data_IF_383351828189
#
_entry.id   IF_383351828189
#
_cell.length_a   1.000
_cell.length_b   1.000
_cell.length_c   1.000
_cell.angle_alpha   90.00
_cell.angle_beta   90.00
_cell.angle_gamma   90.00
#
_symmetry.space_group_name_H-M   'P 1'
#
loop_
_entity.id
_entity.type
_entity.pdbx_description
1 polymer ?
#
# COMPACT_ATOMS: atom_id res chain seq x y z
N UNK A 1 0.12 -14.33 -0.85
CA UNK A 1 -0.34 -13.52 -0.44
C UNK A 1 -2.05 -12.53 -0.62
N UNK A 2 -2.53 -12.40 0.10
CA UNK A 2 -4.07 -12.02 -0.11
C UNK A 2 -4.00 -10.36 -0.53
N UNK A 3 -4.03 -9.44 -1.59
CA UNK A 3 -4.43 -8.09 -1.79
C UNK A 3 -5.92 -7.97 -1.97
N UNK A 4 -6.87 -7.85 -0.87
CA UNK A 4 -7.81 -7.36 -0.71
C UNK A 4 -7.97 -6.02 0.65
N UNK A 5 -9.23 -5.27 -0.30
CA UNK A 5 -9.41 -3.80 0.54
C UNK A 5 -8.24 -2.96 0.37
N UNK A 6 -9.01 -2.23 1.15
CA UNK A 6 -7.64 -0.60 1.00
C UNK A 6 -7.08 -0.21 1.86
N UNK A 7 -5.86 0.26 0.77
CA UNK A 7 -4.41 0.47 1.01
C UNK A 7 -4.57 1.93 0.86
N UNK A 8 -3.92 2.89 1.92
CA UNK A 8 -3.06 4.22 1.92
C UNK A 8 -2.10 4.40 0.49
N UNK A 9 -2.30 4.88 -0.08
CA UNK A 9 -0.88 5.54 -0.97
C UNK A 9 -0.23 6.99 -0.05
N UNK A 10 0.87 6.13 0.81
CA UNK A 10 1.12 7.47 1.87
C UNK A 10 1.94 8.44 1.20
N UNK A 11 2.15 9.49 2.00
CA UNK A 11 2.69 10.62 1.04
C UNK A 11 4.15 11.08 2.19
N UNK A 12 5.29 11.48 1.90
CA UNK A 12 6.39 11.45 1.97
C UNK A 12 6.13 13.07 2.92
N UNK A 13 6.61 12.92 3.96
CA UNK A 13 6.19 13.93 4.94
C UNK A 13 8.14 14.90 4.85
N UNK A 14 7.84 16.24 4.71
CA UNK A 14 8.62 17.10 4.12
C UNK A 14 8.95 18.11 5.21
N UNK A 15 9.66 18.81 5.94
CA UNK A 15 9.77 20.66 6.10
C UNK A 15 10.06 21.27 5.42
N UNK A 16 9.66 22.86 5.87
CA UNK A 16 9.34 23.78 4.54
C UNK A 16 10.78 24.48 3.88
N UNK A 17 11.81 23.49 4.48
CA UNK A 17 13.04 23.49 3.79
C UNK A 17 13.09 22.28 2.57
N UNK A 18 12.56 21.70 2.51
CA UNK A 18 12.23 20.72 2.11
C UNK A 18 13.20 19.02 2.27
N UNK A 19 13.54 19.27 3.59
CA UNK A 19 13.91 18.43 3.74
C UNK A 19 13.43 17.07 4.58
N UNK A 20 13.49 15.74 4.74
CA UNK A 20 12.21 14.63 5.38
C UNK A 20 12.20 14.67 6.68
N UNK A 21 10.42 14.72 6.89
CA UNK A 21 10.31 14.84 8.32
C UNK A 21 9.56 13.36 8.84
N UNK A 22 11.33 12.78 9.37
CA UNK A 22 10.88 10.89 9.46
C UNK A 22 9.98 10.72 10.43
N UNK A 23 9.78 12.17 11.71
CA UNK A 23 9.35 11.85 12.91
C UNK A 23 7.30 12.17 12.22
N UNK A 24 7.42 13.17 11.49
CA UNK A 24 5.53 13.14 11.32
C UNK A 24 5.41 11.67 10.14
N UNK A 25 6.27 11.43 9.19
CA UNK A 25 5.74 9.82 8.64
C UNK A 25 5.22 8.68 9.73
N UNK A 26 6.47 8.82 10.16
CA UNK A 26 5.88 7.75 11.60
C UNK A 26 4.89 7.84 12.66
N UNK A 27 4.04 9.24 12.65
CA UNK A 27 3.35 9.36 13.01
C UNK A 27 1.95 9.23 11.94
N UNK A 28 2.14 9.58 11.33
CA UNK A 28 0.83 9.35 9.93
C UNK A 28 0.79 7.91 9.77
N UNK A 29 2.09 6.84 9.63
CA UNK A 29 2.09 5.59 9.82
C UNK A 29 1.15 4.96 10.98
N UNK A 30 1.48 5.12 11.94
CA UNK A 30 1.02 4.70 13.44
C UNK A 30 -0.29 5.05 13.42
N UNK A 31 -1.04 5.93 12.81
CA UNK A 31 -2.44 6.10 13.12
C UNK A 31 -3.04 5.54 11.99
N UNK A 32 -2.32 5.39 10.27
CA UNK A 32 -2.86 4.58 9.54
C UNK A 32 -3.31 2.92 9.73
N UNK A 33 -1.79 2.71 11.02
CA UNK A 33 -1.98 1.03 11.46
C UNK A 33 -3.02 1.16 12.67
N UNK A 34 -4.01 1.91 12.80
CA UNK A 34 -5.59 2.22 13.62
C UNK A 34 -6.45 2.58 12.98
N UNK A 35 -6.29 2.56 11.69
CA UNK A 35 -7.70 2.32 11.01
C UNK A 35 -8.11 1.16 9.92
N UNK A 36 -9.08 1.16 9.67
CA UNK A 36 -9.57 -0.18 9.03
C UNK A 36 -8.92 -0.27 7.67
N UNK A 37 -7.79 0.34 7.53
CA UNK A 37 -7.15 -0.14 5.98
C UNK A 37 -6.33 -1.40 6.58
N UNK A 38 -6.38 -2.03 4.97
CA UNK A 38 -5.86 -3.71 4.94
C UNK A 38 -4.63 -3.76 5.20
N UNK A 39 -3.56 -2.38 4.58
CA UNK A 39 -2.30 -1.53 4.60
C UNK A 39 -2.08 -0.58 3.82
N UNK A 40 -0.94 -0.64 3.66
CA UNK A 40 -0.14 1.11 3.06
C UNK A 40 1.26 0.73 1.62
N UNK A 41 0.81 1.78 0.80
CA UNK A 41 1.89 1.56 0.17
C UNK A 41 2.71 2.53 0.50
N UNK A 42 4.32 2.65 0.21
CA UNK A 42 5.40 3.56 0.77
C UNK A 42 5.85 3.97 -0.68
N UNK A 43 6.52 5.17 -1.11
CA UNK A 43 7.28 5.48 -2.40
C UNK A 43 6.25 5.18 -3.39
N UNK A 44 5.04 5.16 -3.91
CA UNK A 44 4.31 5.00 -4.55
C UNK A 44 4.04 6.64 -5.31
N UNK A 45 3.41 6.99 -6.26
CA UNK A 45 3.45 8.34 -7.49
C UNK A 45 3.07 9.65 -5.86
N UNK A 46 2.33 8.96 -5.39
CA UNK A 46 1.56 10.13 -4.13
C UNK A 46 2.74 10.05 -2.97
N UNK A 47 3.76 9.28 -2.75
CA UNK A 47 4.80 9.70 -2.07
C UNK A 47 5.96 10.29 -2.70
N UNK A 48 5.73 10.91 -3.60
CA UNK A 48 6.80 11.65 -4.34
C UNK A 48 8.46 10.97 -4.24
N UNK A 49 8.08 9.38 -4.65
CA UNK A 49 8.84 8.68 -4.74
C UNK A 49 10.81 9.18 -5.54
N UNK A 50 10.07 9.97 -6.79
CA UNK A 50 11.13 10.36 -7.75
C UNK A 50 11.64 11.56 -7.29
N UNK A 51 11.53 11.92 -6.33
CA UNK A 51 12.10 13.39 -5.90
C UNK A 51 12.90 13.22 -4.73
N UNK A 52 13.15 11.74 -4.34
CA UNK A 52 14.31 11.17 -3.03
C UNK A 52 15.17 10.98 -3.61
N UNK A 53 16.23 11.43 -2.82
CA UNK A 53 17.14 10.44 -2.77
C UNK A 53 17.51 8.87 -2.45
N UNK A 54 18.62 8.28 -2.87
CA UNK A 54 18.49 6.61 -2.35
C UNK A 54 18.36 6.32 -1.10
N UNK A 55 18.83 7.26 -0.50
CA UNK A 55 18.91 7.15 1.33
C UNK A 55 17.93 7.63 1.66
N UNK A 56 17.44 8.81 1.32
CA UNK A 56 16.17 9.00 2.01
C UNK A 56 14.87 7.62 1.19
N UNK A 57 14.87 7.55 0.01
CA UNK A 57 14.60 6.16 -0.31
C UNK A 57 13.95 5.26 0.33
N UNK A 58 15.21 4.93 1.18
CA UNK A 58 15.92 3.46 1.82
C UNK A 58 15.29 3.85 3.79
N UNK A 59 15.65 5.27 3.85
CA UNK A 59 15.12 5.67 4.96
C UNK A 59 13.59 5.81 5.08
N UNK A 60 12.76 6.38 3.94
CA UNK A 60 11.27 6.04 4.23
C UNK A 60 11.15 4.97 4.44
N UNK A 61 11.02 3.95 3.88
CA UNK A 61 11.05 2.60 3.89
C UNK A 61 11.29 1.74 5.35
N UNK A 62 12.35 2.50 6.46
CA UNK A 62 12.99 2.01 7.19
C UNK A 62 12.10 2.41 8.48
N UNK A 63 11.67 3.61 8.39
CA UNK A 63 10.82 4.35 9.13
C UNK A 63 9.31 3.89 9.28
N UNK A 64 8.97 3.92 7.96
CA UNK A 64 7.30 3.04 7.58
C UNK A 64 7.24 1.59 8.68
N UNK A 65 8.08 0.87 8.05
CA UNK A 65 7.84 -0.77 8.87
C UNK A 65 8.28 -0.23 10.09
N UNK A 66 9.34 0.23 10.88
CA UNK A 66 9.36 0.42 12.29
C UNK A 66 7.96 1.00 12.79
N UNK A 67 7.17 1.55 12.06
CA UNK A 67 5.92 2.42 12.64
C UNK A 67 4.45 1.53 12.49
N UNK A 68 4.51 0.31 11.30
CA UNK A 68 3.65 -0.12 10.86
C UNK A 68 2.93 -1.35 11.94
N UNK A 69 2.19 -1.52 12.46
CA UNK A 69 1.67 -2.78 12.94
C UNK A 69 1.35 -3.80 11.85
N UNK A 70 1.61 -4.69 13.09
CA UNK A 70 2.03 -6.11 12.12
C UNK A 70 0.78 -6.85 11.48
N UNK A 71 -0.22 -6.75 11.61
CA UNK A 71 -1.49 -7.01 10.85
C UNK A 71 -1.31 -6.01 9.52
N UNK A 72 -1.13 -5.08 9.21
CA UNK A 72 -1.15 -4.32 7.81
C UNK A 72 -0.26 -4.56 6.39
N UNK A 73 -0.66 -4.94 5.99
CA UNK A 73 -0.05 -5.19 4.78
C UNK A 73 0.58 -3.92 4.50
N UNK A 74 2.44 -4.30 3.90
CA UNK A 74 3.45 -3.23 4.01
C UNK A 74 3.50 -3.47 2.20
N UNK A 75 3.71 -2.44 1.34
CA UNK A 75 3.79 -2.71 -0.10
C UNK A 75 5.12 -1.41 -0.69
N UNK A 76 6.02 -1.78 -1.02
CA UNK A 76 7.12 -0.80 -1.13
C UNK A 76 7.19 -0.72 -2.86
N UNK A 77 6.90 0.50 -2.76
CA UNK A 77 6.89 1.12 -4.59
C UNK A 77 8.77 1.47 -5.08
N UNK A 78 9.19 0.06 -5.80
CA UNK A 78 10.54 -0.24 -5.59
C UNK A 78 11.11 0.18 -7.39
N UNK A 79 9.81 0.45 -8.41
CA UNK A 79 9.77 0.30 -9.73
C UNK A 79 11.31 2.19 -10.51
N UNK A 80 12.08 1.56 -10.51
CA UNK A 80 13.33 2.32 -11.62
C UNK A 80 13.43 2.05 -13.13
N UNK A 81 13.73 2.91 -13.41
CA UNK A 81 14.05 3.07 -14.96
C UNK A 81 14.89 1.90 -15.37
N UNK A 82 15.86 1.18 -14.09
CA UNK A 82 16.67 -0.16 -14.81
C UNK A 82 15.90 -1.39 -14.08
N UNK A 83 16.27 -2.23 -14.36
CA UNK A 83 15.84 -3.60 -13.39
C UNK A 83 17.19 -3.55 -12.36
N UNK A 84 18.38 -3.22 -12.74
CA UNK A 84 19.61 -3.56 -11.78
C UNK A 84 19.19 -2.72 -10.36
N UNK A 85 18.67 -1.10 -10.60
CA UNK A 85 18.00 -0.42 -9.42
C UNK A 85 16.58 -0.86 -8.63
N UNK A 86 15.74 -1.34 -9.28
CA UNK A 86 14.68 -1.66 -9.20
C UNK A 86 14.83 -3.19 -8.17
N UNK A 87 15.49 -3.97 -8.62
CA UNK A 87 15.98 -5.46 -7.82
C UNK A 87 16.92 -4.75 -6.30
N UNK A 88 17.38 -3.68 -6.20
CA UNK A 88 18.42 -3.48 -4.78
C UNK A 88 17.25 -2.92 -4.35
N UNK A 89 16.31 -2.08 -4.59
CA UNK A 89 15.14 -1.32 -3.70
C UNK A 89 14.63 -2.67 -3.66
N UNK A 90 14.30 -4.11 -4.12
CA UNK A 90 13.33 -4.73 -3.56
C UNK A 90 14.45 -5.44 -2.52
N UNK A 91 15.30 -5.87 -2.28
CA UNK A 91 16.23 -6.71 -1.90
C UNK A 91 15.81 -5.55 -0.55
N UNK A 92 16.86 -4.70 -0.58
CA UNK A 92 16.39 -3.95 0.50
C UNK A 92 15.37 -3.79 1.52
N UNK A 93 13.73 -3.36 0.74
CA UNK A 93 12.56 -3.64 1.07
C UNK A 93 12.25 -5.37 1.65
N UNK A 94 12.71 -6.42 1.01
CA UNK A 94 12.38 -7.82 1.67
C UNK A 94 13.70 -7.76 3.53
N UNK A 95 14.63 -6.83 3.27
CA UNK A 95 15.52 -7.46 4.69
C UNK A 95 14.59 -6.42 5.75
N UNK A 96 13.82 -5.48 4.98
CA UNK A 96 12.89 -4.82 6.04
C UNK A 96 11.33 -5.29 6.28
N UNK A 97 11.32 -6.55 5.83
CA UNK A 97 10.39 -7.39 5.72
C UNK A 97 9.13 -7.10 4.88
N UNK A 98 9.25 -6.29 4.19
CA UNK A 98 7.49 -5.48 2.98
C UNK A 98 6.74 -6.81 2.67
N UNK A 99 5.69 -7.01 2.70
CA UNK A 99 4.94 -7.99 2.29
C UNK A 99 5.14 -8.57 1.05
N UNK A 100 5.19 -7.02 -0.28
CA UNK A 100 4.96 -7.51 -1.53
C UNK A 100 6.00 -5.95 -2.36
N UNK A 101 6.36 -5.69 -3.80
CA UNK A 101 7.14 -4.60 -4.10
C UNK A 101 6.04 -4.34 -5.14
N UNK A 102 5.72 -3.01 -5.96
CA UNK A 102 5.10 -1.98 -6.54
C UNK A 102 6.05 -1.86 -7.76
N UNK A 103 5.80 -2.50 -8.24
CA UNK A 103 6.71 -1.52 -9.49
C UNK A 103 6.30 -1.21 -10.62
N UNK A 104 6.46 0.26 -10.87
CA UNK A 104 5.64 0.85 -12.17
C UNK A 104 6.62 0.73 -13.63
N UNK A 105 5.92 1.24 -14.09
CA UNK A 105 6.20 1.11 -15.40
C UNK A 105 7.76 2.01 -15.99
N UNK A 106 8.64 1.87 -16.36
CA UNK A 106 9.95 2.79 -16.55
C UNK A 106 9.11 3.24 -17.57
N UNK A 107 9.62 4.57 -17.76
CA UNK A 107 9.29 5.98 -18.49
C UNK A 107 10.05 6.93 -19.16
N UNK A 108 11.24 6.82 -18.82
CA UNK A 108 12.12 7.80 -19.06
C UNK A 108 12.22 7.58 -20.67
N UNK A 109 12.85 6.16 -21.33
CA UNK A 109 13.00 6.05 -22.58
C UNK A 109 11.97 5.57 -23.47
N UNK A 110 10.81 6.57 -22.97
CA UNK A 110 9.45 6.52 -23.62
C UNK A 110 9.02 5.57 -25.14
N UNK A 111 9.40 6.24 -25.63
CA UNK A 111 9.12 5.92 -27.07
C UNK A 111 10.52 4.29 -27.34
N UNK A 112 10.93 4.00 -26.86
CA UNK A 112 11.69 2.38 -26.77
C UNK A 112 11.16 1.55 -25.91
N UNK A 113 10.27 1.86 -24.85
CA UNK A 113 9.88 1.34 -23.97
C UNK A 113 8.06 0.51 -25.09
N UNK A 114 8.64 -0.19 -25.68
CA UNK A 114 7.36 -1.54 -26.47
C UNK A 114 6.77 -2.42 -25.20
N UNK A 115 6.28 -2.96 -25.88
CA UNK A 115 5.53 -4.55 -25.31
C UNK A 115 7.07 -5.48 -24.91
N UNK A 116 7.49 -5.79 -25.65
CA UNK A 116 8.97 -6.47 -25.75
C UNK A 116 9.72 -5.83 -24.10
N UNK A 117 10.29 -4.50 -24.41
CA UNK A 117 10.95 -4.12 -23.51
C UNK A 117 10.24 -4.45 -22.59
N UNK A 118 8.89 -3.89 -22.14
CA UNK A 118 8.36 -4.06 -20.78
C UNK A 118 8.13 -5.56 -20.30
N UNK A 119 7.92 -6.29 -21.34
CA UNK A 119 7.50 -7.75 -21.13
C UNK A 119 9.50 -8.18 -20.08
N UNK A 120 10.34 -8.16 -21.03
CA UNK A 120 11.60 -8.37 -20.50
C UNK A 120 11.63 -7.56 -19.29
N UNK A 121 11.51 -6.12 -19.17
CA UNK A 121 11.83 -5.70 -17.67
C UNK A 121 11.02 -6.71 -16.50
N UNK A 122 9.71 -6.40 -16.60
CA UNK A 122 8.88 -7.26 -15.30
C UNK A 122 9.13 -8.42 -15.20
N UNK A 123 9.62 -9.54 -16.10
CA UNK A 123 10.33 -10.82 -16.02
C UNK A 123 11.31 -11.00 -15.45
N UNK A 124 12.40 -10.04 -15.76
CA UNK A 124 13.55 -10.09 -15.16
C UNK A 124 13.73 -9.10 -13.51
N UNK A 125 12.88 -8.94 -13.36
CA UNK A 125 12.54 -8.38 -11.79
C UNK A 125 11.43 -9.33 -11.13
N UNK A 126 10.87 -9.82 -12.14
CA UNK A 126 9.97 -10.78 -11.17
C UNK A 126 11.07 -12.27 -10.91
N UNK A 127 11.28 -12.37 -11.48
CA UNK A 127 12.28 -13.76 -11.75
C UNK A 127 13.60 -13.46 -10.39
N UNK A 128 13.87 -12.57 -9.99
CA UNK A 128 14.85 -12.32 -9.07
C UNK A 128 14.53 -11.87 -7.93
N UNK A 129 13.60 -10.83 -7.81
CA UNK A 129 12.48 -10.36 -7.00
C UNK A 129 12.53 -11.21 -5.73
N UNK A 130 12.69 -11.22 -4.49
CA UNK A 130 12.92 -11.66 -3.29
C UNK A 130 10.79 -11.69 -3.03
N UNK A 131 10.75 -10.54 -3.48
CA UNK A 131 9.18 -10.53 -2.63
C UNK A 131 8.52 -10.29 -4.02
N UNK A 132 7.19 -10.84 -3.46
CA UNK A 132 6.13 -10.73 -5.03
C UNK A 132 5.75 -9.36 -5.31
N UNK A 133 5.74 -9.25 -6.72
CA UNK A 133 5.70 -8.33 -7.49
C UNK A 133 4.28 -7.95 -8.20
N UNK A 134 3.72 -6.53 -7.94
CA UNK A 134 2.40 -6.29 -8.01
C UNK A 134 2.84 -4.94 -9.25
N UNK A 135 2.51 -5.41 -10.50
CA UNK A 135 2.66 -4.43 -11.57
C UNK A 135 2.13 -3.29 -11.44
N UNK A 136 2.38 -1.99 -11.59
CA UNK A 136 1.80 -0.11 -11.74
C UNK A 136 1.48 -0.08 -12.67
N UNK A 137 0.56 0.30 -13.52
CA UNK A 137 0.32 1.23 -14.47
C UNK A 137 -0.43 2.66 -13.44
N UNK A 138 -0.02 3.79 -14.31
CA UNK A 138 -0.12 5.28 -13.77
C UNK A 138 0.23 5.99 -14.69
N UNK A 139 -0.83 6.09 -16.19
CA UNK A 139 -0.43 6.97 -17.20
C UNK A 139 -0.13 8.10 -16.74
N UNK A 140 -0.75 8.69 -16.28
CA UNK A 140 -0.54 10.31 -15.49
C UNK A 140 0.39 10.57 -15.59
N UNK A 141 1.30 9.51 -14.70
CA UNK A 141 2.54 9.92 -14.47
C UNK A 141 3.88 9.50 -15.49
N UNK A 142 3.53 8.46 -15.84
CA UNK A 142 4.53 7.84 -16.83
C UNK A 142 3.91 7.91 -18.40
N UNK A 143 3.10 8.42 -18.68
CA UNK A 143 2.25 8.64 -20.04
C UNK A 143 2.34 7.13 -21.07
N UNK A 144 2.08 6.18 -20.44
CA UNK A 144 2.17 4.75 -20.73
C UNK A 144 1.72 4.14 -19.81
N UNK A 145 0.63 3.85 -20.86
CA UNK A 145 -0.38 2.54 -20.41
C UNK A 145 -0.53 0.93 -20.66
N UNK A 146 0.08 0.18 -19.59
CA UNK A 146 0.77 -1.06 -19.73
C UNK A 146 -0.02 -2.34 -20.40
N UNK A 147 -0.12 -2.43 -21.53
CA UNK A 147 -1.64 -3.03 -22.40
C UNK A 147 -1.94 -4.54 -21.51
N UNK A 148 -3.00 -4.63 -21.88
CA UNK A 148 -4.19 -5.92 -21.54
C UNK A 148 -3.16 -7.49 -21.96
N UNK A 149 -2.76 -6.95 -23.02
CA UNK A 149 -2.04 -8.29 -23.57
C UNK A 149 -0.74 -8.36 -22.74
N UNK A 150 -0.14 -7.65 -22.58
CA UNK A 150 1.50 -7.73 -21.87
C UNK A 150 1.14 -8.32 -20.55
N UNK A 151 -0.27 -7.88 -19.35
CA UNK A 151 -0.16 -8.02 -18.04
C UNK A 151 -0.83 -9.43 -18.29
N UNK A 152 -1.52 -9.94 -19.60
CA UNK A 152 -1.69 -10.97 -19.29
C UNK A 152 -1.13 -12.56 -19.23
N UNK A 153 0.22 -11.85 -20.14
CA UNK A 153 0.96 -12.97 -20.16
C UNK A 153 2.40 -12.40 -18.74
N UNK A 154 2.28 -11.38 -18.66
CA UNK A 154 3.39 -11.31 -17.01
C UNK A 154 2.57 -11.77 -15.45
N UNK A 155 1.22 -11.41 -15.77
CA UNK A 155 0.12 -12.61 -14.93
C UNK A 155 0.56 -13.80 -14.95
N UNK A 156 0.76 -14.78 -16.02
CA UNK A 156 1.72 -16.24 -15.60
C UNK A 156 2.64 -16.58 -15.05
N UNK A 157 3.49 -15.34 -14.68
CA UNK A 157 4.78 -15.31 -13.79
C UNK A 157 4.38 -15.62 -12.57
N UNK A 158 4.86 -16.35 -11.74
CA UNK A 158 4.69 -17.23 -10.42
C UNK A 158 4.97 -16.30 -9.19
N UNK A 159 5.93 -15.12 -9.54
CA UNK A 159 6.15 -14.50 -8.80
C UNK A 159 5.30 -12.90 -8.92
N UNK A 160 4.69 -12.57 -10.00
CA UNK A 160 3.46 -11.36 -10.37
C UNK A 160 2.39 -12.45 -9.51
N UNK A 161 2.01 -11.43 -8.52
CA UNK A 161 0.54 -11.87 -7.97
C UNK A 161 -0.70 -11.13 -8.00
N UNK A 162 -0.46 -9.51 -8.87
CA UNK A 162 -1.39 -8.88 -9.07
C UNK A 162 -1.07 -7.61 -9.97
N UNK A 163 -2.00 -6.35 -10.04
CA UNK A 163 -1.79 -5.26 -10.45
C UNK A 163 -2.49 -4.02 -9.63
N UNK A 164 -1.85 -2.92 -9.83
CA UNK A 164 -2.35 -1.44 -9.24
C UNK A 164 -2.60 -0.92 -10.71
N UNK A 165 -3.83 -0.37 -11.13
CA UNK A 165 -4.02 -0.11 -12.48
C UNK A 165 -4.72 1.55 -11.45
N UNK A 166 -4.03 2.38 -12.52
CA UNK A 166 -4.51 4.15 -12.12
C UNK A 166 -4.74 4.56 -13.27
N UNK A 167 -5.01 4.19 -14.65
CA UNK A 167 -6.03 4.86 -15.29
C UNK A 167 -7.29 5.63 -15.11
N UNK A 168 -7.70 4.71 -14.17
CA UNK A 168 -9.53 5.63 -13.49
C UNK A 168 -10.18 4.71 -15.02
N UNK A 169 -10.48 3.62 -15.69
CA UNK A 169 -11.26 2.99 -16.52
C UNK A 169 -11.32 1.73 -16.12
N UNK A 170 -12.59 1.52 -15.66
CA UNK A 170 -13.58 0.62 -14.87
C UNK A 170 -13.56 -0.66 -16.31
N UNK A 171 -13.77 0.15 -18.02
CA UNK A 171 -13.88 -1.02 -18.53
C UNK A 171 -12.46 -1.68 -18.91
N UNK A 172 -11.08 -0.56 -18.98
CA UNK A 172 -9.77 -1.28 -18.71
C UNK A 172 -9.63 -2.38 -17.47
N UNK A 173 -10.40 -2.28 -16.22
CA UNK A 173 -10.56 -3.21 -14.69
C UNK A 173 -11.26 -4.37 -15.39
N UNK A 174 -12.33 -4.64 -16.01
CA UNK A 174 -12.99 -5.40 -16.70
C UNK A 174 -11.96 -6.42 -17.45
N UNK A 175 -11.68 -5.62 -18.53
CA UNK A 175 -11.06 -6.44 -19.56
C UNK A 175 -9.10 -7.05 -18.42
N UNK A 176 -8.90 -6.51 -17.84
CA UNK A 176 -7.99 -6.60 -16.98
C UNK A 176 -8.49 -7.94 -16.62
N UNK A 177 -9.57 -7.92 -15.74
CA UNK A 177 -9.87 -9.10 -14.86
C UNK A 177 -10.52 -10.48 -15.86
N UNK A 178 -10.71 -10.19 -17.03
CA UNK A 178 -10.95 -11.41 -17.86
C UNK A 178 -10.03 -11.83 -19.04
N UNK A 179 -9.08 -11.14 -19.02
CA UNK A 179 -7.62 -11.87 -19.19
C UNK A 179 -6.95 -12.14 -18.74
N UNK A 180 -6.92 -12.18 -17.22
CA UNK A 180 -6.31 -13.02 -16.20
C UNK A 180 -7.24 -14.39 -15.05
N UNK A 181 -8.41 -14.11 -15.90
CA UNK A 181 -9.47 -14.94 -15.15
C UNK A 181 -8.65 -16.69 -14.96
N UNK A 182 -7.79 -16.95 -15.96
CA UNK A 182 -7.21 -18.13 -16.20
C UNK A 182 -5.66 -18.21 -15.42
N UNK A 183 -5.51 -17.31 -14.87
CA UNK A 183 -4.07 -17.57 -13.85
C UNK A 183 -4.12 -18.28 -13.23
N UNK A 184 -3.19 -19.43 -12.46
CA UNK A 184 -3.14 -20.54 -11.95
C UNK A 184 -3.70 -20.09 -10.29
N UNK A 185 -4.33 -20.47 -9.86
CA UNK A 185 -4.32 -19.75 -8.32
C UNK A 185 -3.57 -20.54 -7.37
N UNK A 186 -3.21 -19.63 -6.41
CA UNK A 186 -2.08 -19.84 -5.22
C UNK A 186 -2.94 -20.22 -4.29
N UNK A 187 -2.74 -20.92 -3.32
CA UNK A 187 -2.72 -21.30 -1.63
C UNK A 187 -2.13 -20.32 -1.16
N UNK A 188 -3.06 -19.06 -0.48
CA UNK A 188 -2.25 -18.52 0.75
C UNK A 188 -3.03 -18.52 1.97
N UNK A 189 -1.55 -18.03 3.48
CA UNK A 189 -3.02 -18.33 4.14
C UNK A 189 -3.44 -17.00 4.78
N UNK A 190 -4.68 -17.21 5.40
CA UNK A 190 -5.18 -15.84 5.77
C UNK A 190 -5.88 -16.03 6.99
N UNK A 191 -6.62 -14.89 8.15
CA UNK A 191 -6.39 -15.12 9.36
C UNK A 191 -7.95 -15.65 9.27
N UNK A 192 -8.36 -16.24 10.48
CA UNK A 192 -9.62 -16.95 10.75
C UNK A 192 -10.67 -15.95 10.42
N UNK A 193 -10.83 -15.04 10.30
CA UNK A 193 -11.74 -13.56 9.84
C UNK A 193 -11.38 -13.11 7.84
N UNK A 194 -10.52 -14.00 7.40
CA UNK A 194 -9.83 -13.89 6.35
C UNK A 194 -9.04 -12.61 5.71
N UNK A 195 -8.69 -12.43 6.83
CA UNK A 195 -7.75 -11.16 6.56
C UNK A 195 -6.66 -11.30 6.04
N UNK A 196 -5.13 -10.41 5.48
CA UNK A 196 -4.13 -11.03 5.08
C UNK A 196 -3.31 -11.55 5.89
N UNK A 197 -2.67 -12.47 6.18
CA UNK A 197 -0.94 -13.04 6.89
C UNK A 197 0.15 -12.26 6.32
N UNK A 198 0.40 -11.63 7.37
CA UNK A 198 1.60 -10.38 6.87
C UNK A 198 3.03 -11.20 7.29
N UNK A 199 4.35 -11.29 6.99
CA UNK A 199 5.54 -11.97 7.34
C UNK A 199 5.43 -11.27 8.96
N UNK A 200 5.33 -10.20 9.34
CA UNK A 200 5.55 -9.63 10.40
C UNK A 200 4.80 -10.38 11.37
N UNK A 201 3.47 -10.78 10.90
CA UNK A 201 2.85 -11.32 12.01
C UNK A 201 3.14 -12.98 12.20
N UNK A 202 4.01 -13.85 10.88
CA UNK A 202 4.24 -15.28 11.16
C UNK A 202 5.44 -14.15 12.43
N UNK A 203 6.38 -13.92 12.06
CA UNK A 203 7.59 -13.71 12.47
C UNK A 203 7.34 -13.23 14.34
N UNK A 204 6.02 -12.67 14.95
CA UNK A 204 5.77 -12.26 15.83
C UNK A 204 5.53 -13.41 16.41
N UNK A 205 4.63 -14.64 16.06
CA UNK A 205 4.40 -15.88 16.21
C UNK A 205 5.63 -16.99 16.52
N UNK A 206 6.61 -16.76 15.50
CA UNK A 206 8.07 -17.58 16.03
C UNK A 206 8.94 -17.20 16.97
N UNK A 207 8.75 -15.98 17.51
CA UNK A 207 9.73 -15.27 18.77
C UNK A 207 8.61 -15.52 19.65
N UNK A 208 7.24 -15.15 19.88
CA UNK A 208 6.87 -15.73 21.35
C UNK A 208 6.76 -17.61 21.45
N UNK A 209 7.14 -18.54 20.59
CA UNK A 209 6.86 -19.92 20.50
C UNK A 209 8.38 -19.99 21.32
N UNK A 210 9.61 -19.27 20.43
CA UNK A 210 11.27 -19.11 20.77
C UNK A 210 11.43 -19.19 22.18
N UNK A 211 10.38 -17.99 22.98
CA UNK A 211 10.86 -17.33 24.21
C UNK A 211 10.55 -18.24 25.16
N UNK A 212 9.05 -19.22 24.80
CA UNK A 212 8.26 -20.19 26.06
C UNK A 212 9.19 -21.71 25.80
N UNK A 213 10.16 -22.01 25.23
CA UNK A 213 11.12 -22.83 24.67
C UNK A 213 12.18 -22.52 25.71
N UNK A 214 12.74 -20.73 25.93
CA UNK A 214 13.64 -20.56 27.03
C UNK A 214 13.25 -20.45 28.20
N UNK A 215 12.12 -19.72 28.53
CA UNK A 215 11.61 -19.60 29.77
C UNK A 215 11.31 -21.36 30.38
N UNK A 216 10.90 -22.10 29.60
CA UNK A 216 11.18 -23.51 29.99
C UNK A 216 12.34 -24.22 30.70
N UNK A 217 13.14 -23.44 30.12
CA UNK A 217 14.86 -23.97 30.68
C UNK A 217 15.25 -23.46 31.88
N UNK A 218 14.51 -22.24 32.26
CA UNK A 218 15.17 -21.43 33.26
C UNK A 218 14.06 -21.46 34.58
N UNK A 219 13.54 -22.93 34.93
CA UNK A 219 13.12 -22.42 37.06
C UNK A 219 14.34 -23.20 37.26
N UNK A 220 15.04 -22.06 37.98
CA UNK A 220 16.09 -21.92 39.05
C UNK A 220 15.02 -22.11 40.32
N UNK A 221 15.46 -22.74 41.38
CA UNK A 221 14.67 -23.17 42.54
C UNK A 221 14.19 -21.77 42.87
N UNK A 222 13.34 -21.67 43.53
CA UNK A 222 13.06 -20.76 44.85
C UNK A 222 13.63 -20.30 46.11
N UNK A 223 14.90 -19.77 46.21
CA UNK A 223 15.70 -19.82 47.12
C UNK A 223 16.50 -18.59 47.20
N UNK A 224 16.43 -17.61 46.45
CA UNK A 224 17.28 -16.05 46.34
C UNK A 224 16.39 -15.24 45.94
N UNK A 225 15.11 -14.63 46.65
CA UNK A 225 14.64 -13.33 46.54
C UNK A 225 14.68 -12.29 47.77
N UNK A 226 16.10 -11.69 47.62
CA UNK A 226 16.10 -10.69 48.33
C UNK A 226 16.34 -9.66 48.00
N UNK A 227 15.88 -8.01 47.93
CA UNK A 227 15.72 -6.95 47.50
C UNK A 227 15.25 -6.60 45.83
N UNK A 228 14.24 -6.10 46.24
CA UNK A 228 13.79 -4.89 45.52
C UNK A 228 13.98 -4.44 43.51
N UNK A 229 13.32 -5.55 42.76
CA UNK A 229 13.14 -5.08 41.61
C UNK A 229 11.61 -5.66 41.26
N UNK A 230 11.20 -4.21 40.53
CA UNK A 230 9.48 -4.60 40.10
C UNK A 230 10.13 -5.43 39.11
N UNK A 231 9.53 -6.20 39.14
CA UNK A 231 9.38 -6.76 37.85
C UNK A 231 8.45 -6.13 36.83
N UNK A 232 8.55 -5.45 35.67
CA UNK A 232 8.03 -5.09 34.30
C UNK A 232 6.70 -5.78 34.00
N UNK A 233 5.63 -5.90 34.28
CA UNK A 233 4.58 -7.43 33.78
C UNK A 233 4.98 -7.43 32.38
N UNK A 234 5.51 -8.46 32.16
CA UNK A 234 5.32 -8.92 30.51
C UNK A 234 4.49 -9.01 29.87
N UNK A 235 4.00 -8.18 28.75
CA UNK A 235 2.94 -8.53 27.67
C UNK A 235 2.62 -10.17 28.40
N UNK A 236 1.05 -10.35 28.58
CA UNK A 236 0.74 -11.83 27.91
C UNK A 236 1.01 -12.32 26.77
N UNK A 237 1.61 -13.94 26.98
CA UNK A 237 2.03 -14.27 25.63
C UNK A 237 0.72 -14.46 24.71
N UNK A 238 1.26 -13.99 23.19
CA UNK A 238 0.18 -14.17 22.51
C UNK A 238 -0.29 -15.37 21.98
N UNK A 239 -1.50 -15.56 22.05
CA UNK A 239 -1.74 -16.93 21.27
C UNK A 239 -1.26 -17.28 19.59
N UNK A 240 -0.65 -18.33 19.70
CA UNK A 240 -0.27 -18.64 18.78
C UNK A 240 -1.28 -18.30 17.24
N UNK A 241 -0.85 -18.08 16.53
CA UNK A 241 -1.77 -17.31 15.07
C UNK A 241 -2.15 -18.74 14.49
N UNK A 242 -4.09 -18.34 14.33
CA UNK A 242 -4.30 -19.72 14.09
C UNK A 242 -4.74 -18.91 11.99
N UNK A 243 -4.54 -19.28 11.38
CA UNK A 243 -4.67 -19.38 9.83
C UNK A 243 -5.57 -20.11 9.12
N UNK A 244 -5.83 -20.05 8.40
CA UNK A 244 -6.87 -20.98 7.20
C UNK A 244 -6.30 -20.26 5.89
N UNK A 245 -6.48 -21.53 4.88
CA UNK A 245 -5.68 -21.16 3.94
C UNK A 245 -7.19 -20.50 2.43
N UNK A 246 -6.88 -19.96 1.44
CA UNK A 246 -7.39 -19.23 0.71
C UNK A 246 -7.05 -19.26 -0.82
N UNK A 247 -7.17 -19.94 -1.57
CA UNK A 247 -7.18 -19.65 -3.17
C UNK A 247 -7.48 -18.33 -3.88
N UNK A 248 -6.21 -17.75 -4.28
CA UNK A 248 -6.19 -16.57 -5.05
C UNK A 248 -5.73 -16.69 -6.13
N UNK A 249 -6.49 -15.87 -7.14
CA UNK A 249 -5.31 -15.29 -8.78
C UNK A 249 -4.74 -14.23 -8.99
N UNK A 250 -4.99 -14.29 -9.87
CA UNK A 250 -3.91 -12.38 -10.18
C UNK A 250 -5.28 -11.77 -9.93
N UNK A 251 -4.44 -10.70 -9.06
CA UNK A 251 -5.20 -9.89 -7.73
C UNK A 251 -5.07 -8.29 -8.14
N UNK A 252 -6.11 -7.45 -8.63
CA UNK A 252 -6.17 -6.22 -9.57
C UNK A 252 -6.89 -5.46 -8.10
N UNK A 253 -6.10 -3.93 -7.89
CA UNK A 253 -6.16 -3.12 -7.24
C UNK A 253 -6.26 -1.84 -8.00
N UNK A 254 -7.85 -1.27 -7.86
CA UNK A 254 -8.06 0.02 -8.69
C UNK A 254 -7.30 1.07 -7.62
N UNK A 255 -6.59 2.46 -8.33
CA UNK A 255 -5.82 3.18 -8.33
C UNK A 255 -6.49 4.34 -8.51
N UNK A 256 -7.23 4.83 -8.36
CA UNK A 256 -8.56 5.88 -8.60
C UNK A 256 -9.92 5.92 -7.68
N UNK A 257 -10.09 7.06 -6.51
CA UNK A 257 -11.04 6.82 -5.76
C UNK A 257 -12.52 6.87 -6.50
N UNK A 258 -12.35 7.90 -7.28
CA UNK A 258 -13.55 8.39 -8.15
C UNK A 258 -14.45 6.99 -9.06
N UNK A 259 -13.21 6.20 -9.04
CA UNK A 259 -14.41 4.89 -9.80
C UNK A 259 -13.70 3.50 -8.67
N UNK A 260 -13.69 3.34 -7.55
CA UNK A 260 -13.53 2.79 -6.83
C UNK A 260 -14.80 1.86 -6.67
N UNK A 261 -15.70 2.24 -6.45
CA UNK A 261 -16.84 0.89 -6.53
C UNK A 261 -17.29 0.65 -7.82
N UNK A 262 -17.46 0.96 -9.01
CA UNK A 262 -17.73 0.55 -10.41
C UNK A 262 -16.65 -0.68 -10.67
N UNK A 263 -15.27 -0.47 -10.35
CA UNK A 263 -14.08 -1.25 -10.45
C UNK A 263 -14.21 -2.51 -9.54
N UNK A 264 -14.92 -1.89 -8.48
CA UNK A 264 -14.92 -3.31 -7.51
C UNK A 264 -16.27 -4.36 -8.50
N UNK A 265 -17.03 -3.83 -8.64
CA UNK A 265 -18.17 -4.15 -9.31
C UNK A 265 -17.89 -5.29 -10.57
N UNK A 266 -16.29 -4.67 -11.20
CA UNK A 266 -16.03 -5.51 -12.58
C UNK A 266 -14.51 -6.45 -12.25
N UNK A 267 -14.56 -6.32 -10.63
CA UNK A 267 -13.79 -7.45 -10.47
C UNK A 267 -12.60 -7.37 -9.63
N UNK A 268 -12.14 -5.62 -9.27
CA UNK A 268 -10.89 -5.56 -8.41
C UNK A 268 -11.30 -6.29 -6.95
N UNK A 269 -10.42 -6.36 -6.62
CA UNK A 269 -10.13 -7.19 -4.92
C UNK A 269 -9.81 -6.29 -3.49
N UNK A 270 -9.73 -5.25 -4.43
CA UNK A 270 -10.05 -3.13 -3.48
C UNK A 270 -9.13 -2.60 -4.36
N UNK A 271 -8.33 -1.63 -3.48
CA UNK A 271 -7.97 -0.03 -3.94
C UNK A 271 -6.46 0.13 -3.65
N UNK A 272 -5.61 1.01 -4.04
CA UNK A 272 -4.93 2.00 -3.56
C UNK A 272 -4.83 3.00 -3.91
N UNK A 273 -5.48 4.13 -2.97
CA UNK A 273 -5.79 5.24 -3.12
C UNK A 273 -4.97 6.30 -2.39
N UNK A 274 -4.74 7.20 -3.26
CA UNK A 274 -4.51 8.51 -2.14
C UNK A 274 -5.29 9.11 -1.69
N UNK A 275 -6.31 9.18 -1.83
CA UNK A 275 -7.75 9.53 -1.03
C UNK A 275 -7.89 8.82 0.25
N UNK A 276 -7.42 7.73 0.49
CA UNK A 276 -7.82 7.00 1.78
C UNK A 276 -6.69 7.31 2.39
N UNK A 277 -5.41 7.89 2.16
CA UNK A 277 -3.95 8.94 2.75
C UNK A 277 -4.93 9.72 3.84
N UNK A 278 -5.72 10.72 3.29
CA UNK A 278 -6.39 11.09 4.51
C UNK A 278 -8.05 11.08 4.71
N UNK A 279 -8.55 10.97 4.28
CA UNK A 279 -9.91 9.53 4.42
C UNK A 279 -10.25 8.48 4.22
N UNK A 280 -9.04 7.92 5.42
CA UNK A 280 -9.19 6.04 5.06
C UNK A 280 -10.68 5.61 5.31
N UNK A 281 -11.37 6.56 6.00
CA UNK A 281 -12.70 5.69 6.83
C UNK A 281 -13.62 6.10 5.18
N UNK A 282 -13.66 7.03 4.55
CA UNK A 282 -14.73 6.77 3.90
C UNK A 282 -14.57 5.93 2.71
N UNK A 283 -13.06 6.22 2.06
CA UNK A 283 -13.25 4.83 0.93
C UNK A 283 -13.19 3.63 1.74
N UNK A 284 -13.33 3.25 3.23
CA UNK A 284 -13.11 1.77 3.58
C UNK A 284 -14.99 1.56 3.88
N UNK A 285 -15.68 2.69 4.08
CA UNK A 285 -17.32 2.83 3.84
C UNK A 285 -17.85 2.33 2.29
N UNK A 286 -17.04 3.01 1.61
CA UNK A 286 -17.15 1.98 0.03
C UNK A 286 -17.01 0.74 -0.14
N UNK A 287 -15.77 0.11 0.42
CA UNK A 287 -15.51 -1.25 0.30
C UNK A 287 -16.44 -2.34 1.31
N UNK A 288 -16.75 -1.96 2.19
CA UNK A 288 -17.76 -2.74 3.14
C UNK A 288 -18.83 -2.42 2.75
N UNK A 289 -19.67 -1.67 2.22
CA UNK A 289 -21.00 -2.01 1.96
C UNK A 289 -21.07 -2.57 0.00
N UNK A 290 -20.30 -2.94 -0.78
CA UNK A 290 -19.90 -3.35 -1.57
C UNK A 290 -19.63 -4.81 -1.09
N UNK A 291 -18.53 -5.13 -0.30
CA UNK A 291 -18.54 -6.28 0.69
C UNK A 291 -19.88 -7.01 0.86
N UNK A 292 -20.50 -6.40 1.33
CA UNK A 292 -22.05 -6.50 2.09
C UNK A 292 -22.93 -7.03 0.96
N UNK A 293 -23.11 -6.12 -0.15
CA UNK A 293 -23.78 -6.97 -1.18
C UNK A 293 -24.90 -5.68 -1.38
N UNK A 294 -24.76 -4.84 -0.36
CA UNK A 294 -25.47 -3.52 -0.32
C UNK A 294 -24.92 -2.04 -1.13
N UNK A 295 -25.42 -2.60 -2.42
CA UNK A 295 -25.21 -1.81 -4.08
C UNK A 295 -26.02 -0.07 -3.60
N UNK A 296 -26.63 0.15 -2.93
CA UNK A 296 -27.59 1.50 -2.91
C UNK A 296 -26.33 2.17 -2.15
N UNK A 297 -26.30 1.35 -0.66
CA UNK A 297 -24.98 1.90 0.44
C UNK A 297 -23.84 2.23 -0.34
N UNK A 298 -22.98 1.77 -1.05
CA UNK A 298 -22.31 1.35 -1.61
C UNK A 298 -21.58 2.43 -2.99
N UNK A 299 -22.78 2.86 -3.61
CA UNK A 299 -22.96 4.01 -4.90
C UNK A 299 -23.48 5.35 -4.06
N UNK A 300 -24.01 4.88 -2.65
CA UNK A 300 -24.05 6.29 -2.23
C UNK A 300 -22.55 6.99 -1.47
N UNK A 301 -22.21 5.81 -0.90
CA UNK A 301 -20.66 6.46 -0.08
C UNK A 301 -19.61 6.69 -1.15
N UNK A 302 -19.61 6.09 -2.59
CA UNK A 302 -18.87 6.06 -3.71
C UNK A 302 -19.44 7.67 -4.17
N UNK A 303 -19.98 8.47 -3.99
CA UNK A 303 -21.12 9.58 -4.43
C UNK A 303 -20.36 10.54 -3.39
N UNK A 304 -19.58 10.39 -2.19
CA UNK A 304 -19.08 11.22 -1.30
C UNK A 304 -17.46 11.33 -1.55
N UNK A 305 -17.46 10.18 -2.32
CA UNK A 305 -15.95 10.50 -2.54
C UNK A 305 -15.25 11.19 -4.01
N UNK A 306 -16.23 11.22 -4.48
CA UNK A 306 -16.48 11.20 -5.77
C UNK A 306 -15.66 12.59 -6.69
N UNK A 307 -16.01 13.56 -5.72
CA UNK A 307 -15.51 15.01 -6.42
C UNK A 307 -14.20 15.11 -5.49
N UNK A 308 -13.66 15.08 -4.41
CA UNK A 308 -12.55 14.29 -3.64
C UNK A 308 -11.75 13.72 -4.62
N UNK A 309 -11.96 12.59 -5.28
CA UNK A 309 -11.33 12.01 -6.02
C UNK A 309 -10.29 12.58 -7.27
N UNK A 310 -11.57 13.50 -7.92
CA UNK A 310 -11.40 13.86 -9.30
C UNK A 310 -10.33 15.59 -8.95
N UNK A 311 -10.86 15.71 -7.94
CA UNK A 311 -10.53 17.40 -7.66
C UNK A 311 -8.98 17.56 -6.91
N UNK A 312 -8.99 16.78 -5.68
CA UNK A 312 -8.09 16.86 -4.96
C UNK A 312 -6.80 16.37 -5.39
N UNK A 313 -7.75 14.63 -5.67
CA UNK A 313 -6.04 13.63 -6.19
C UNK A 313 -5.75 13.60 -7.26
N UNK A 314 -6.92 13.93 -8.29
CA UNK A 314 -6.56 13.98 -9.82
C UNK A 314 -6.46 15.60 -10.02
N UNK A 315 -6.91 16.67 -9.87
CA UNK A 315 -6.61 17.96 -10.42
C UNK A 315 -5.14 18.51 -9.50
N UNK A 316 -6.24 18.85 -8.23
CA UNK A 316 -4.55 19.11 -7.45
C UNK A 316 -3.30 18.36 -7.34
N UNK A 317 -3.56 17.03 -7.10
CA UNK A 317 -2.65 16.21 -6.85
C UNK A 317 -1.94 16.25 -5.83
N UNK A 318 -0.72 16.25 -5.48
CA UNK A 318 0.13 16.08 -4.51
C UNK A 318 -0.10 17.04 -3.57
N UNK A 319 -0.22 18.50 -3.84
CA UNK A 319 -0.08 19.79 -3.24
C UNK A 319 -1.73 19.76 -2.43
N UNK A 320 -2.92 19.50 -2.91
CA UNK A 320 -4.21 18.99 -2.70
C UNK A 320 -4.17 17.51 -1.59
N UNK A 321 -3.64 16.78 -1.73
CA UNK A 321 -3.18 15.29 -0.89
C UNK A 321 -2.73 15.97 0.60
N UNK A 322 -2.06 16.72 0.28
CA UNK A 322 -1.20 17.00 1.77
C UNK A 322 -1.59 18.28 1.87
N UNK A 323 -2.90 18.73 1.88
CA UNK A 323 -3.47 20.17 2.31
C UNK A 323 -4.80 19.47 3.30
N UNK A 324 -5.38 18.66 2.51
CA UNK A 324 -6.40 17.08 2.82
C UNK A 324 -5.91 16.85 3.92
N UNK A 325 -4.41 16.02 4.00
CA UNK A 325 -3.90 15.33 5.18
C UNK A 325 -3.65 16.34 6.46
N UNK A 326 -3.84 17.26 6.63
CA UNK A 326 -3.59 18.53 7.50
C UNK A 326 -4.79 18.96 7.97
N UNK A 327 -5.90 18.61 7.36
CA UNK A 327 -7.41 18.93 7.54
C UNK A 327 -8.02 18.23 8.17
N UNK A 328 -7.39 16.74 8.29
CA UNK A 328 -7.92 15.56 9.29
C UNK A 328 -6.54 15.13 9.85
N UNK A 329 -6.03 15.66 10.98
CA UNK A 329 -4.89 15.52 11.97
C UNK A 329 -3.87 14.69 11.40
N UNK A 330 -3.43 14.85 9.86
CA UNK A 330 -2.68 13.68 9.76
C UNK A 330 -1.31 15.26 9.57
N UNK A 331 -0.20 14.93 9.13
CA UNK A 331 1.08 15.46 8.80
C UNK A 331 0.95 15.83 7.20
N UNK A 332 0.66 16.63 6.44
CA UNK A 332 1.14 16.64 4.71
C UNK A 332 1.92 17.86 4.71
N UNK A 333 2.00 19.15 5.61
CA UNK A 333 3.19 19.95 5.11
C UNK A 333 3.42 20.13 3.51
N UNK A 334 4.62 20.71 3.15
CA UNK A 334 4.46 21.11 1.88
C UNK A 334 4.59 19.77 0.53
N UNK A 335 4.83 19.82 -0.39
CA UNK A 335 5.10 19.22 -1.55
C UNK A 335 6.91 19.51 -1.49
N UNK A 336 7.70 18.44 -2.34
CA UNK A 336 9.14 19.23 -2.38
C UNK A 336 8.95 19.84 -3.88
N UNK A 337 9.90 20.91 -3.73
CA UNK A 337 10.15 21.42 -4.87
C UNK A 337 10.67 20.51 -5.88
N UNK A 338 9.73 20.84 -7.39
CA UNK A 338 9.53 22.19 -8.09
C UNK A 338 7.75 21.97 -7.65
N UNK A 339 6.86 21.27 -7.27
CA UNK A 339 5.83 21.19 -6.93
C UNK A 339 4.92 22.54 -5.86
N UNK A 340 4.49 23.07 -5.94
CA UNK A 340 3.76 24.52 -5.40
C UNK A 340 2.85 24.19 -4.44
N UNK A 341 2.95 24.75 -3.17
CA UNK A 341 1.61 24.76 -2.36
C UNK A 341 0.31 25.09 -2.81
N UNK A 342 -0.49 24.87 -2.64
CA UNK A 342 -1.93 25.46 -2.93
C UNK A 342 -1.98 26.92 -2.51
N UNK A 343 -2.82 27.72 -3.25
CA UNK A 343 -3.57 28.84 -3.34
C UNK A 343 -4.66 29.13 -2.66
N UNK A 344 -4.77 30.08 -2.11
CA UNK A 344 -5.90 30.46 -1.10
C UNK A 344 -7.31 29.76 -1.62
N UNK A 345 -7.15 29.61 -2.92
CA UNK A 345 -8.68 29.64 -3.45
C UNK A 345 -8.80 27.84 -3.71
N UNK A 346 -7.73 27.15 -4.26
CA UNK A 346 -7.64 26.07 -4.27
C UNK A 346 -7.63 25.17 -2.81
N UNK A 347 -7.38 26.09 -1.67
CA UNK A 347 -7.21 25.40 -0.14
C UNK A 347 -8.79 25.09 0.01
N UNK A 348 -9.51 26.23 -0.35
CA UNK A 348 -11.20 26.56 0.44
C UNK A 348 -11.57 25.50 -0.54
N UNK A 349 -11.94 25.23 -2.28
CA UNK A 349 -12.21 24.51 -2.47
C UNK A 349 -12.16 23.10 -1.65
N UNK A 350 -10.56 22.70 -1.28
CA UNK A 350 -10.25 20.93 -0.85
C UNK A 350 -11.15 21.48 0.41
N UNK A 351 -11.17 21.98 1.56
CA UNK A 351 -11.94 22.43 2.62
C UNK A 351 -13.33 22.14 2.57
N UNK A 352 -14.01 22.48 0.96
CA UNK A 352 -15.65 22.49 0.72
C UNK A 352 -15.39 20.65 0.43
N UNK A 353 -14.77 20.47 -0.18
CA UNK A 353 -14.79 19.03 -0.92
C UNK A 353 -14.40 17.96 -0.03
N UNK A 354 -13.75 18.56 0.83
CA UNK A 354 -13.46 16.73 2.18
C UNK A 354 -14.26 17.14 3.81
N UNK A 355 -14.80 18.14 3.83
CA UNK A 355 -15.80 18.35 4.74
C UNK A 355 -16.50 17.40 5.38
N UNK A 356 -17.26 16.10 4.60
CA UNK A 356 -18.20 15.10 4.90
C UNK A 356 -17.11 14.14 5.16
N UNK A 357 -16.09 13.94 4.29
CA UNK A 357 -15.25 12.64 4.52
C UNK A 357 -14.28 12.68 5.10
N UNK A 358 -14.29 13.75 6.45
CA UNK A 358 -12.88 13.94 7.50
C UNK A 358 -13.50 12.90 8.24
N UNK A 359 -12.26 12.43 8.83
CA UNK A 359 -12.63 11.31 10.34
C UNK A 359 -12.92 12.39 11.48
#
# INVERSE_FOLDING_TARGET
MLLEGIFAAVTTCFYPDGRPYWRKLEQNIDRYSRTPLSGMVLLGSTGEAVMLSEEETREALRVAQAATAPEKVLLAGVGRESVFETLRLADYAAQLDYDAVLVRTPHFYRKQMRNREMLTYYQAVADRSPLPVLLYSVPNCTAYDLPVEVVAELAMHPNIVGMKDSSGNVERIAQLVHATISVRKRSVPVTTVFAAVTSRMLEASVRTNGHERSLAATFVAAGSLSSGMTALAGSPPRAPLKTRTREVGFQLLCGSAQTLYPSLEAGATGGVLALASFAPQACQEVYTAWKEKDAVLAADKQRRIFRAGIEVCGQMGIPGIKYALDLNGYYGGRPRMPLLPLIAEEQRLVEELTYDIRN
#
